data_IF_598687686673
#
_entry.id   IF_598687686673
#
_cell.length_a   1.000
_cell.length_b   1.000
_cell.length_c   1.000
_cell.angle_alpha   90.00
_cell.angle_beta   90.00
_cell.angle_gamma   90.00
#
_symmetry.space_group_name_H-M   'P 1'
#
loop_
_entity.id
_entity.type
_entity.pdbx_description
1 polymer ?
#
# COMPACT_ATOMS: atom_id res chain seq x y z
N UNK A 1 13.30 44.10 -6.27
CA UNK A 1 11.81 43.90 -7.23
C UNK A 1 11.42 42.55 -7.58
N UNK A 2 12.59 41.92 -8.56
CA UNK A 2 12.40 40.37 -8.78
C UNK A 2 12.24 39.47 -7.83
N UNK A 3 12.64 39.71 -6.85
CA UNK A 3 12.74 38.37 -5.51
C UNK A 3 11.29 38.37 -4.81
N UNK A 4 10.17 39.32 -5.17
CA UNK A 4 8.78 39.18 -4.28
C UNK A 4 7.88 38.30 -5.36
N UNK A 5 8.07 38.36 -6.06
CA UNK A 5 6.70 37.61 -6.66
C UNK A 5 6.94 36.16 -7.06
N UNK A 6 8.34 36.00 -6.47
CA UNK A 6 9.34 34.24 -6.91
C UNK A 6 8.75 33.92 -5.39
N UNK A 7 9.02 34.52 -4.18
CA UNK A 7 9.04 34.45 -2.61
C UNK A 7 7.44 34.41 -2.49
N UNK A 8 6.42 35.26 -3.18
CA UNK A 8 5.08 34.84 -3.30
C UNK A 8 4.61 33.58 -3.99
N UNK A 9 5.22 33.29 -5.03
CA UNK A 9 4.52 31.69 -5.86
C UNK A 9 5.31 30.72 -5.49
N UNK A 10 6.06 30.51 -4.27
CA UNK A 10 6.60 29.60 -4.10
C UNK A 10 5.58 29.46 -2.60
N UNK A 11 5.52 30.75 -1.91
CA UNK A 11 4.81 30.30 -0.68
C UNK A 11 3.17 30.14 -0.91
N UNK A 12 2.59 30.55 -1.75
CA UNK A 12 1.05 30.20 -2.21
C UNK A 12 1.38 28.78 -2.94
N UNK A 13 2.28 28.17 -3.52
CA UNK A 13 2.09 26.57 -3.90
C UNK A 13 2.31 25.77 -2.98
N UNK A 14 3.26 26.58 -1.59
CA UNK A 14 3.27 26.10 -0.23
C UNK A 14 1.91 26.10 0.58
N UNK A 15 1.12 26.73 0.22
CA UNK A 15 0.01 27.07 0.88
C UNK A 15 -1.09 26.12 0.34
N UNK A 16 -1.07 26.21 -1.21
CA UNK A 16 -1.58 24.87 -1.77
C UNK A 16 -1.76 23.64 -1.49
N UNK A 17 -0.49 23.58 -1.36
CA UNK A 17 0.02 22.24 -0.46
C UNK A 17 -0.29 21.72 0.29
N UNK A 18 -0.80 22.68 1.23
CA UNK A 18 -0.61 22.28 2.32
C UNK A 18 -2.43 22.34 2.83
N UNK A 19 -3.12 23.09 2.07
CA UNK A 19 -4.53 23.15 1.80
C UNK A 19 -4.89 22.10 1.51
N UNK A 20 -4.20 21.15 0.68
CA UNK A 20 -4.89 20.44 0.25
C UNK A 20 -5.60 20.57 -1.16
N UNK A 21 -4.98 21.96 -1.75
CA UNK A 21 -6.46 22.63 -2.93
C UNK A 21 -5.16 22.96 -3.77
N UNK A 22 -5.21 22.99 -5.19
CA UNK A 22 -5.97 21.78 -5.88
C UNK A 22 -4.80 20.34 -5.74
N UNK A 23 -6.20 19.35 -5.98
CA UNK A 23 -5.83 17.86 -5.70
C UNK A 23 -4.86 17.50 -6.83
N UNK A 24 -3.80 18.18 -6.83
CA UNK A 24 -3.21 18.02 -8.27
C UNK A 24 -2.32 16.82 -7.31
N UNK A 25 -2.12 15.76 -8.35
CA UNK A 25 -0.57 15.03 -8.17
C UNK A 25 0.59 15.27 -8.15
N UNK A 26 1.39 15.08 -6.99
CA UNK A 26 2.47 15.68 -6.39
C UNK A 26 3.36 16.07 -7.67
N UNK A 27 3.30 14.80 -8.16
CA UNK A 27 4.09 14.69 -9.42
C UNK A 27 4.17 16.03 -10.73
N UNK A 28 2.96 16.72 -10.80
CA UNK A 28 2.69 17.85 -11.73
C UNK A 28 3.07 19.31 -10.82
N UNK A 29 3.03 19.10 -9.97
CA UNK A 29 3.39 20.30 -8.63
C UNK A 29 4.99 20.35 -8.54
N UNK A 30 5.58 19.16 -8.38
CA UNK A 30 6.85 19.25 -8.24
C UNK A 30 7.77 19.78 -9.87
N UNK A 31 7.19 19.05 -10.94
CA UNK A 31 7.55 19.67 -12.55
C UNK A 31 7.20 21.16 -12.33
N UNK A 32 6.20 21.31 -11.95
CA UNK A 32 5.91 23.08 -12.78
C UNK A 32 6.78 23.94 -11.66
N UNK A 33 6.92 23.42 -10.63
CA UNK A 33 7.97 24.05 -9.68
C UNK A 33 9.65 24.12 -10.18
N UNK A 34 10.08 22.65 -10.56
CA UNK A 34 11.46 22.44 -11.46
C UNK A 34 11.62 23.75 -12.49
N UNK A 35 10.48 23.79 -13.35
CA UNK A 35 10.56 24.46 -14.50
C UNK A 35 10.48 26.06 -14.40
N UNK A 36 9.69 26.30 -13.15
CA UNK A 36 9.60 27.79 -12.41
C UNK A 36 11.30 27.90 -12.03
N UNK A 37 11.83 27.36 -11.80
CA UNK A 37 13.01 27.34 -10.84
C UNK A 37 14.20 27.43 -12.19
N UNK A 38 14.36 26.87 -13.30
CA UNK A 38 15.00 26.99 -14.21
C UNK A 38 14.53 28.01 -15.32
N UNK A 39 13.45 28.42 -14.50
CA UNK A 39 13.53 29.64 -15.66
C UNK A 39 13.75 30.89 -14.99
N UNK A 40 13.81 31.23 -13.68
CA UNK A 40 14.40 31.82 -12.85
C UNK A 40 15.78 31.83 -13.05
N UNK A 41 16.59 30.57 -13.46
CA UNK A 41 18.06 30.65 -13.11
C UNK A 41 18.61 31.17 -14.88
N UNK A 42 17.94 31.22 -15.68
CA UNK A 42 17.81 32.01 -16.94
C UNK A 42 17.73 33.13 -17.22
N UNK A 43 16.54 33.35 -15.89
CA UNK A 43 16.66 34.99 -16.21
C UNK A 43 17.72 35.46 -15.37
N UNK A 44 17.77 35.14 -14.41
CA UNK A 44 19.43 35.24 -13.32
C UNK A 44 20.33 35.24 -14.29
N UNK A 45 20.76 34.31 -15.30
CA UNK A 45 21.54 34.25 -16.48
C UNK A 45 21.46 35.51 -17.11
N UNK A 46 20.35 35.57 -17.94
CA UNK A 46 20.12 36.67 -18.71
C UNK A 46 20.73 38.26 -18.19
N UNK A 47 20.27 38.77 -17.24
CA UNK A 47 20.27 39.84 -15.73
C UNK A 47 22.23 39.89 -16.21
N UNK A 48 23.04 38.69 -15.85
CA UNK A 48 24.04 38.34 -15.78
C UNK A 48 24.88 39.06 -16.73
N UNK A 49 24.06 38.41 -18.14
CA UNK A 49 24.75 39.29 -19.35
C UNK A 49 24.97 40.63 -19.80
N UNK A 50 23.85 41.51 -18.59
CA UNK A 50 23.34 42.79 -18.96
C UNK A 50 24.34 43.76 -18.20
N UNK A 51 24.57 43.10 -16.95
CA UNK A 51 25.00 43.56 -15.78
C UNK A 51 26.63 43.90 -15.31
N UNK A 52 27.18 44.66 -14.71
CA UNK A 52 28.75 43.98 -14.29
C UNK A 52 29.10 42.97 -13.38
N UNK A 53 30.57 42.60 -13.33
CA UNK A 53 31.21 41.43 -12.40
C UNK A 53 30.84 41.94 -10.88
N UNK A 54 30.21 43.36 -10.57
CA UNK A 54 30.09 42.88 -9.28
C UNK A 54 28.97 42.17 -8.73
N UNK A 55 27.74 41.86 -9.37
CA UNK A 55 26.47 41.23 -9.26
C UNK A 55 27.09 39.50 -9.49
N UNK A 56 28.60 38.74 -9.67
CA UNK A 56 28.82 37.65 -9.92
C UNK A 56 28.46 36.77 -8.75
N UNK A 57 28.83 37.53 -7.85
CA UNK A 57 28.51 36.56 -6.28
C UNK A 57 27.21 36.54 -6.18
N UNK A 58 26.24 37.51 -6.07
CA UNK A 58 24.97 37.59 -5.84
C UNK A 58 24.63 36.63 -6.58
N UNK A 59 24.43 36.55 -7.89
CA UNK A 59 23.92 35.34 -9.00
C UNK A 59 24.22 33.98 -8.47
N UNK A 60 25.64 33.85 -7.69
CA UNK A 60 25.74 32.84 -8.13
C UNK A 60 25.03 32.44 -6.61
N UNK A 61 24.91 32.91 -5.49
CA UNK A 61 24.15 32.84 -4.05
C UNK A 61 22.73 32.09 -4.75
N UNK A 62 21.97 33.09 -5.54
CA UNK A 62 20.85 33.06 -6.17
C UNK A 62 20.58 31.91 -6.72
N UNK A 63 21.53 31.51 -7.43
CA UNK A 63 21.45 30.38 -8.50
C UNK A 63 21.41 29.01 -7.70
N UNK A 64 22.42 29.46 -6.32
CA UNK A 64 22.68 28.24 -5.18
C UNK A 64 21.43 27.18 -4.55
N UNK A 65 20.59 28.66 -4.03
CA UNK A 65 19.19 28.21 -3.56
C UNK A 65 18.11 27.41 -4.32
N UNK A 66 18.38 28.17 -5.74
CA UNK A 66 17.53 27.90 -6.38
C UNK A 66 17.39 26.50 -7.11
N UNK A 67 19.11 26.00 -7.41
CA UNK A 67 19.34 24.24 -7.26
C UNK A 67 19.20 23.49 -6.56
N UNK A 68 19.58 24.43 -5.15
CA UNK A 68 19.07 23.13 -4.07
C UNK A 68 17.45 22.75 -3.90
N UNK A 69 16.69 23.90 -4.29
CA UNK A 69 15.42 23.75 -4.09
C UNK A 69 14.81 23.19 -5.13
N UNK A 70 15.63 22.93 -6.37
CA UNK A 70 15.00 22.43 -7.63
C UNK A 70 15.77 20.50 -7.48
N UNK A 71 17.01 20.35 -6.93
CA UNK A 71 17.50 18.95 -6.76
C UNK A 71 16.80 18.85 -5.48
N UNK A 72 16.04 19.18 -4.17
CA UNK A 72 15.68 18.18 -2.95
C UNK A 72 14.27 17.70 -4.03
N UNK A 73 13.80 19.13 -5.09
CA UNK A 73 12.34 18.55 -5.38
C UNK A 73 12.65 17.15 -7.18
N UNK A 74 13.55 17.36 -7.40
CA UNK A 74 13.64 16.49 -8.70
C UNK A 74 13.80 15.06 -8.89
N UNK A 75 14.29 14.54 -7.33
CA UNK A 75 14.99 13.25 -7.24
C UNK A 75 13.83 12.11 -7.38
N UNK A 76 12.83 12.32 -8.02
CA UNK A 76 12.68 11.01 -8.80
C UNK A 76 13.34 10.59 -9.82
N UNK A 77 13.65 11.00 -11.12
CA UNK A 77 14.70 11.01 -11.94
C UNK A 77 16.28 11.52 -12.39
N UNK A 78 16.92 10.32 -12.77
CA UNK A 78 18.50 11.16 -12.72
C UNK A 78 18.26 11.99 -13.85
N UNK A 79 17.40 11.89 -15.27
CA UNK A 79 17.17 12.61 -16.36
C UNK A 79 16.73 13.93 -15.68
N UNK A 80 15.44 13.92 -14.99
CA UNK A 80 14.96 15.45 -14.80
C UNK A 80 15.79 15.96 -14.31
N UNK A 81 16.36 15.39 -13.33
CA UNK A 81 18.04 16.30 -12.79
C UNK A 81 19.07 16.83 -13.26
N UNK A 82 18.87 16.07 -14.37
CA UNK A 82 20.02 16.23 -15.49
C UNK A 82 19.91 18.09 -15.90
N UNK A 83 18.13 18.09 -16.78
CA UNK A 83 17.82 18.63 -17.59
C UNK A 83 17.97 20.44 -16.72
N UNK A 84 17.72 19.58 -14.91
CA UNK A 84 16.95 21.17 -14.25
C UNK A 84 17.89 21.82 -13.55
N UNK A 85 19.09 20.88 -13.10
CA UNK A 85 20.63 21.37 -12.89
C UNK A 85 21.42 21.96 -13.95
N UNK A 86 22.21 20.43 -14.56
CA UNK A 86 23.21 20.51 -15.43
C UNK A 86 23.14 21.30 -16.70
N UNK A 87 22.42 21.93 -16.59
CA UNK A 87 21.82 22.21 -18.43
C UNK A 87 22.08 23.73 -17.90
N UNK A 88 20.94 23.89 -16.95
CA UNK A 88 21.88 25.78 -16.46
C UNK A 88 23.45 26.33 -15.43
N UNK A 89 23.63 25.27 -15.22
CA UNK A 89 25.08 25.39 -14.59
C UNK A 89 25.89 25.40 -15.51
N UNK A 90 26.02 24.62 -16.55
CA UNK A 90 26.95 24.58 -17.66
C UNK A 90 26.62 25.62 -18.47
N UNK A 91 25.51 26.27 -18.71
CA UNK A 91 25.21 27.25 -19.45
C UNK A 91 25.72 28.78 -18.53
N UNK A 92 25.44 29.20 -17.05
CA UNK A 92 26.58 29.66 -16.32
C UNK A 92 27.96 29.73 -16.79
N UNK A 93 28.41 28.44 -16.57
CA UNK A 93 30.02 28.47 -16.63
C UNK A 93 30.29 28.88 -18.02
N UNK A 94 29.31 28.35 -18.76
CA UNK A 94 30.16 29.04 -20.45
C UNK A 94 29.92 30.47 -20.63
N UNK A 95 28.95 31.16 -20.27
CA UNK A 95 28.40 32.56 -20.17
C UNK A 95 29.56 33.38 -19.18
N UNK A 96 30.56 33.25 -17.98
CA UNK A 96 31.57 33.20 -17.44
C UNK A 96 32.60 33.28 -17.68
N UNK A 97 32.52 32.01 -18.26
CA UNK A 97 34.06 32.16 -19.20
C UNK A 97 33.90 32.80 -20.62
N UNK A 98 33.51 32.90 -21.35
CA UNK A 98 33.31 33.84 -22.46
C UNK A 98 33.35 35.38 -22.18
N UNK A 99 32.78 35.59 -20.54
CA UNK A 99 32.98 37.57 -20.67
C UNK A 99 34.54 37.54 -19.84
N UNK A 100 35.61 36.42 -19.81
CA UNK A 100 36.57 36.58 -19.55
C UNK A 100 36.79 36.58 -17.83
N UNK A 101 36.30 35.93 -17.27
CA UNK A 101 36.31 36.21 -15.58
C UNK A 101 37.26 36.16 -14.73
N UNK A 102 38.39 35.97 -14.22
CA UNK A 102 39.60 35.74 -13.46
C UNK A 102 38.95 34.17 -13.01
N UNK A 103 40.10 33.51 -12.96
CA UNK A 103 39.96 31.97 -12.53
C UNK A 103 39.85 32.14 -10.97
N UNK A 104 40.27 33.07 -10.20
CA UNK A 104 39.99 33.37 -8.87
C UNK A 104 38.32 33.02 -8.80
N UNK A 105 37.81 33.54 -9.16
CA UNK A 105 36.38 34.39 -9.09
C UNK A 105 35.76 33.12 -9.77
N UNK A 106 35.90 32.49 -10.65
CA UNK A 106 35.00 31.17 -11.17
C UNK A 106 35.32 30.17 -10.35
N UNK A 107 36.50 29.77 -10.09
CA UNK A 107 36.54 28.94 -8.83
C UNK A 107 35.99 29.01 -7.42
N UNK A 108 35.50 30.31 -7.09
CA UNK A 108 34.91 30.57 -5.75
C UNK A 108 33.31 30.27 -6.09
N UNK A 109 32.63 30.69 -6.92
CA UNK A 109 31.50 30.80 -7.67
C UNK A 109 31.28 29.14 -7.67
N UNK A 110 31.70 28.45 -8.15
CA UNK A 110 32.14 27.23 -8.38
C UNK A 110 31.65 26.23 -7.23
N UNK A 111 32.83 26.64 -6.27
CA UNK A 111 32.86 25.50 -5.21
C UNK A 111 31.23 25.58 -4.43
N UNK A 112 30.89 26.44 -3.76
CA UNK A 112 29.50 26.39 -2.68
C UNK A 112 28.51 25.44 -3.56
N UNK A 113 28.11 25.82 -4.73
CA UNK A 113 26.88 24.93 -5.52
C UNK A 113 27.71 23.81 -5.76
N UNK A 114 28.85 23.74 -5.95
CA UNK A 114 29.43 22.12 -6.04
C UNK A 114 29.22 21.41 -4.98
N UNK A 115 29.24 22.04 -3.81
CA UNK A 115 29.50 21.60 -2.21
C UNK A 115 27.75 21.14 -2.01
N UNK A 116 27.20 21.89 -2.05
CA UNK A 116 25.49 21.58 -1.70
C UNK A 116 24.99 20.50 -2.32
N UNK A 117 25.05 20.59 -3.83
CA UNK A 117 24.95 19.49 -5.18
C UNK A 117 25.17 18.83 -4.23
N UNK A 118 26.65 18.15 -3.90
CA UNK A 118 27.17 16.85 -3.57
C UNK A 118 26.28 16.40 -2.10
N UNK A 119 26.46 17.29 -1.06
CA UNK A 119 25.71 17.23 0.13
C UNK A 119 24.49 16.66 -0.06
N UNK A 120 23.67 17.54 -0.74
CA UNK A 120 22.22 16.97 -0.84
C UNK A 120 21.89 15.70 -1.84
N UNK A 121 22.91 15.42 -2.86
CA UNK A 121 22.68 14.53 -3.50
C UNK A 121 22.88 13.20 -2.09
N UNK A 122 23.68 13.08 -1.50
CA UNK A 122 24.55 12.00 -0.40
C UNK A 122 23.46 12.17 0.45
N UNK A 123 22.85 13.04 1.18
CA UNK A 123 21.66 13.36 1.78
C UNK A 123 20.28 12.17 1.29
N UNK A 124 20.45 12.54 -0.19
CA UNK A 124 18.75 11.80 -0.73
C UNK A 124 19.19 10.14 -1.22
N UNK A 125 20.69 10.01 -1.49
CA UNK A 125 20.65 8.46 -1.22
C UNK A 125 20.56 8.05 0.19
N UNK A 126 21.45 9.02 1.17
CA UNK A 126 21.33 8.01 2.40
C UNK A 126 19.04 7.59 2.82
N UNK A 127 18.86 9.37 2.97
CA UNK A 127 17.17 9.37 2.89
C UNK A 127 16.47 8.06 2.11
N UNK A 128 16.97 7.98 0.75
CA UNK A 128 16.15 6.55 -0.06
C UNK A 128 16.53 5.21 0.27
N UNK A 129 17.85 5.04 0.73
CA UNK A 129 18.20 3.96 1.23
C UNK A 129 17.22 3.49 2.51
N UNK A 130 17.71 4.51 3.86
CA UNK A 130 16.57 4.08 4.78
C UNK A 130 14.90 3.96 4.53
N UNK A 131 14.48 4.73 4.03
CA UNK A 131 13.34 4.14 3.20
C UNK A 131 13.29 2.98 2.80
N UNK A 132 13.83 2.56 2.08
CA UNK A 132 14.02 1.10 1.18
C UNK A 132 13.78 0.27 2.57
N UNK A 133 15.53 0.72 3.24
CA UNK A 133 15.58 -0.53 4.10
C UNK A 133 14.20 -0.42 5.31
N UNK A 134 13.71 0.38 5.02
CA UNK A 134 12.80 0.55 6.14
C UNK A 134 10.83 -0.53 5.59
N UNK A 135 10.99 -0.38 4.24
CA UNK A 135 10.04 -0.83 3.65
C UNK A 135 10.28 -1.99 3.80
N UNK A 136 11.22 -2.70 3.05
CA UNK A 136 11.82 -4.17 3.15
C UNK A 136 11.81 -4.83 4.24
N UNK A 137 12.12 -4.09 5.61
CA UNK A 137 11.76 -5.09 6.89
C UNK A 137 10.68 -5.03 7.38
N UNK A 138 9.26 -3.81 6.99
CA UNK A 138 8.03 -3.85 7.07
C UNK A 138 7.50 -5.07 6.19
N UNK A 139 8.13 -5.78 5.18
CA UNK A 139 6.86 -6.71 4.21
C UNK A 139 7.78 -7.91 4.50
N UNK A 140 9.19 -7.43 5.85
CA UNK A 140 9.63 -9.09 6.29
C UNK A 140 9.10 -9.28 7.54
N UNK A 141 8.28 -8.40 8.34
CA UNK A 141 8.00 -8.66 9.45
C UNK A 141 5.87 -9.14 9.13
N UNK A 142 5.47 -8.71 8.40
CA UNK A 142 4.08 -8.89 7.88
C UNK A 142 4.89 -10.44 7.21
N UNK A 143 5.87 -11.06 6.81
CA UNK A 143 5.96 -12.20 5.97
C UNK A 143 5.47 -13.10 7.33
N UNK A 144 6.40 -12.68 8.45
CA UNK A 144 6.73 -13.32 9.63
C UNK A 144 5.58 -13.49 10.52
N UNK A 145 4.57 -12.55 10.04
CA UNK A 145 3.31 -12.69 11.26
C UNK A 145 2.79 -13.89 10.46
N UNK A 146 2.01 -14.88 11.37
CA UNK A 146 1.39 -15.62 11.58
C UNK A 146 -0.19 -15.57 11.66
N UNK A 147 -0.82 -14.27 12.04
CA UNK A 147 -1.99 -14.04 12.67
C UNK A 147 -2.53 -12.99 11.60
N UNK A 148 -3.89 -12.96 11.27
CA UNK A 148 -4.28 -11.40 10.89
C UNK A 148 -4.48 -10.46 11.90
N UNK A 149 -4.01 -9.32 11.72
CA UNK A 149 -3.55 -8.31 13.18
C UNK A 149 -5.08 -7.81 13.55
N UNK A 150 -6.09 -7.74 12.73
CA UNK A 150 -7.63 -7.52 12.86
C UNK A 150 -8.61 -8.60 14.20
N UNK A 151 -8.50 -9.38 13.69
CA UNK A 151 -9.15 -10.51 13.93
C UNK A 151 -8.49 -11.68 14.85
N UNK A 152 -7.53 -11.76 15.15
CA UNK A 152 -6.44 -12.30 15.54
C UNK A 152 -6.49 -14.17 15.21
N UNK A 153 -7.37 -14.15 14.42
CA UNK A 153 -6.90 -15.48 13.82
C UNK A 153 -6.02 -16.00 12.95
N UNK A 154 -5.74 -17.30 12.43
CA UNK A 154 -4.71 -17.60 11.66
C UNK A 154 -4.66 -16.88 10.21
N UNK A 155 -3.72 -16.15 9.34
CA UNK A 155 -3.67 -15.76 8.24
C UNK A 155 -3.69 -17.15 7.29
N UNK A 156 -4.01 -16.67 6.05
CA UNK A 156 -4.17 -17.38 5.08
C UNK A 156 -2.04 -18.52 4.95
N UNK A 157 -1.65 -17.39 5.51
CA UNK A 157 0.12 -18.43 5.40
C UNK A 157 0.58 -18.92 6.78
N UNK A 158 -0.04 -18.82 7.38
CA UNK A 158 0.25 -19.97 8.65
C UNK A 158 -0.69 -21.12 8.79
N UNK A 159 -2.13 -20.82 7.97
CA UNK A 159 -2.82 -21.76 8.02
C UNK A 159 -3.05 -22.96 7.03
N UNK A 160 -2.24 -22.48 5.55
CA UNK A 160 -1.79 -23.58 4.67
C UNK A 160 -0.76 -24.49 5.01
N UNK A 161 0.06 -24.45 5.80
CA UNK A 161 0.99 -25.83 6.11
C UNK A 161 -0.21 -26.74 7.18
N UNK A 162 -0.87 -26.06 7.88
CA UNK A 162 -1.88 -26.95 8.75
C UNK A 162 -2.85 -28.03 7.62
N UNK A 163 -3.62 -27.25 6.48
CA UNK A 163 -3.82 -27.93 5.37
C UNK A 163 -2.77 -28.88 4.65
N UNK A 164 -1.93 -28.59 4.51
CA UNK A 164 -0.79 -29.69 3.79
C UNK A 164 -0.73 -30.54 4.92
N UNK A 165 -0.19 -30.40 6.21
CA UNK A 165 -0.41 -31.58 6.83
C UNK A 165 -1.14 -32.78 7.35
N UNK A 166 -2.42 -31.68 7.37
CA UNK A 166 -3.75 -32.88 6.96
C UNK A 166 -3.84 -33.62 6.28
N UNK A 167 -3.64 -33.25 5.00
CA UNK A 167 -3.88 -33.74 3.51
C UNK A 167 -2.34 -34.85 3.67
N UNK A 168 -1.38 -34.80 4.15
CA UNK A 168 -0.30 -35.76 4.07
C UNK A 168 -0.76 -36.85 5.32
N UNK A 169 -1.71 -36.58 6.24
CA UNK A 169 -2.22 -37.39 7.06
C UNK A 169 -3.36 -38.70 6.14
N UNK A 170 -3.90 -37.56 5.62
CA UNK A 170 -5.42 -38.11 5.42
C UNK A 170 -4.89 -39.25 4.12
N UNK A 171 -3.58 -39.01 3.39
CA UNK A 171 -3.47 -39.85 2.34
C UNK A 171 -2.55 -40.92 3.09
N UNK A 172 -1.82 -41.11 4.04
CA UNK A 172 -1.18 -41.90 4.45
C UNK A 172 -2.09 -43.54 5.63
N UNK A 173 -2.82 -42.34 6.24
CA UNK A 173 -4.10 -43.20 7.32
C UNK A 173 -5.27 -43.24 6.49
N UNK A 174 -5.15 -42.93 5.01
CA UNK A 174 -7.28 -42.93 4.57
C UNK A 174 -8.02 -42.53 5.46
N UNK A 175 -7.65 -41.36 6.05
CA UNK A 175 -8.63 -40.80 6.65
C UNK A 175 -9.10 -39.83 5.70
N UNK A 176 -10.62 -39.02 6.56
CA UNK A 176 -11.06 -38.13 5.48
C UNK A 176 -10.86 -36.86 6.49
N UNK A 177 -10.63 -35.73 5.62
CA UNK A 177 -11.02 -33.95 6.23
C UNK A 177 -12.14 -33.55 5.04
N UNK A 178 -12.44 -32.38 6.02
CA UNK A 178 -13.17 -31.75 5.16
C UNK A 178 -12.57 -30.08 5.41
N UNK A 179 -12.66 -28.96 4.32
CA UNK A 179 -12.44 -27.52 4.12
C UNK A 179 -13.91 -26.83 4.09
N UNK A 180 -14.41 -25.87 4.58
CA UNK A 180 -15.22 -24.91 4.15
C UNK A 180 -14.68 -23.38 4.36
N UNK A 181 -15.22 -23.05 3.06
CA UNK A 181 -14.87 -21.26 2.54
C UNK A 181 -16.44 -20.81 2.91
N UNK A 182 -16.00 -19.38 3.78
CA UNK A 182 -17.06 -18.62 4.08
C UNK A 182 -16.79 -17.12 4.25
N UNK A 183 -18.02 -16.62 3.75
CA UNK A 183 -17.99 -15.45 3.01
C UNK A 183 -19.23 -14.27 3.99
N UNK A 184 -18.83 -12.98 4.41
CA UNK A 184 -20.15 -12.38 4.71
C UNK A 184 -20.72 -11.78 3.72
N UNK A 185 -22.07 -12.32 3.88
CA UNK A 185 -23.16 -11.68 2.98
C UNK A 185 -23.47 -10.28 2.25
N UNK A 186 -22.97 -9.04 1.51
CA UNK A 186 -23.03 -8.05 1.09
C UNK A 186 -22.61 -7.29 2.38
N UNK A 187 -21.18 -7.65 2.66
CA UNK A 187 -20.30 -7.27 3.69
C UNK A 187 -19.84 -5.79 3.10
N UNK A 188 -19.71 -5.85 1.71
CA UNK A 188 -19.54 -3.98 1.09
C UNK A 188 -20.40 -2.98 1.61
N UNK A 189 -21.74 -3.44 1.54
CA UNK A 189 -22.87 -2.42 2.29
C UNK A 189 -22.61 -2.11 3.31
N UNK A 190 -22.01 -3.22 4.49
CA UNK A 190 -21.72 -2.28 6.12
C UNK A 190 -20.29 -1.41 5.70
N UNK A 191 -20.14 -1.98 4.96
CA UNK A 191 -19.01 -0.63 4.76
C UNK A 191 -19.17 0.33 4.25
N UNK A 192 -20.19 0.68 3.53
CA UNK A 192 -20.63 1.52 2.75
C UNK A 192 -21.83 2.57 3.97
N UNK A 193 -22.15 1.98 4.35
CA UNK A 193 -23.17 2.52 5.39
C UNK A 193 -22.79 3.26 6.46
N UNK A 194 -22.50 2.61 7.15
CA UNK A 194 -21.78 2.41 8.30
C UNK A 194 -20.09 3.09 8.73
N UNK A 195 -19.81 2.78 7.62
CA UNK A 195 -17.66 3.17 7.33
C UNK A 195 -16.81 1.62 7.74
N UNK A 196 -15.76 2.02 7.75
CA UNK A 196 -15.18 0.82 7.94
C UNK A 196 -14.82 0.03 9.58
N UNK A 197 -15.10 1.38 10.48
CA UNK A 197 -15.44 0.88 11.62
C UNK A 197 -16.11 -0.30 11.72
N UNK A 198 -16.97 0.39 11.30
CA UNK A 198 -18.41 -0.95 11.81
C UNK A 198 -18.12 -2.11 10.59
N UNK A 199 -17.41 -2.10 9.84
CA UNK A 199 -16.84 -3.30 9.39
C UNK A 199 -16.14 -4.22 9.61
N UNK A 200 -14.88 -3.17 10.31
CA UNK A 200 -13.78 -4.17 11.26
C UNK A 200 -14.91 -4.87 12.61
N UNK A 201 -15.52 -4.18 13.06
CA UNK A 201 -16.82 -4.70 14.56
C UNK A 201 -17.31 -6.22 13.88
N UNK A 202 -17.85 -6.17 12.68
CA UNK A 202 -18.46 -7.47 11.72
C UNK A 202 -17.60 -8.06 12.08
N UNK A 203 -16.33 -8.12 11.00
CA UNK A 203 -15.39 -9.23 11.45
C UNK A 203 -14.64 -9.83 12.32
N UNK A 204 -14.37 -8.68 13.61
CA UNK A 204 -14.25 -9.30 14.69
C UNK A 204 -15.01 -10.65 15.63
N UNK A 205 -16.41 -9.71 15.39
CA UNK A 205 -17.61 -10.47 16.37
C UNK A 205 -17.94 -12.07 15.28
N UNK A 206 -17.77 -12.17 13.79
CA UNK A 206 -17.60 -12.69 12.55
C UNK A 206 -16.31 -14.04 13.84
N UNK A 207 -15.33 -13.34 13.38
CA UNK A 207 -13.97 -14.37 13.97
C UNK A 207 -14.25 -15.29 14.95
N UNK A 208 -15.07 -14.48 16.17
CA UNK A 208 -15.44 -15.12 17.74
C UNK A 208 -16.29 -15.61 17.33
N UNK A 209 -17.56 -15.66 16.59
CA UNK A 209 -18.60 -16.44 16.34
C UNK A 209 -18.19 -17.82 15.28
N UNK A 210 -17.27 -17.98 15.05
CA UNK A 210 -16.76 -18.93 14.10
C UNK A 210 -16.19 -19.89 15.03
N UNK A 211 -15.15 -19.25 15.28
CA UNK A 211 -14.33 -19.88 16.68
C UNK A 211 -14.53 -20.82 17.47
N UNK A 212 -16.07 -20.16 18.26
CA UNK A 212 -17.02 -20.38 19.25
C UNK A 212 -17.83 -22.14 18.62
N UNK A 213 -17.67 -22.17 17.42
CA UNK A 213 -18.32 -23.40 16.63
C UNK A 213 -18.11 -24.33 16.30
N UNK A 214 -16.37 -24.37 16.35
CA UNK A 214 -15.12 -25.15 16.12
C UNK A 214 -14.74 -26.07 17.42
N UNK A 215 -13.90 -27.45 16.99
CA UNK A 215 -14.09 -28.00 18.13
C UNK A 215 -12.00 -27.80 18.48
N UNK A 216 -11.62 -27.87 19.10
CA UNK A 216 -10.03 -27.72 19.42
C UNK A 216 -8.80 -27.96 18.21
N UNK A 217 -9.18 -28.82 17.42
CA UNK A 217 -8.08 -30.05 16.46
C UNK A 217 -8.86 -29.19 14.93
N UNK A 218 -9.93 -28.17 15.34
CA UNK A 218 -10.28 -27.52 14.15
C UNK A 218 -9.45 -26.38 13.75
N UNK A 219 -9.17 -26.09 12.87
CA UNK A 219 -8.82 -24.23 12.76
C UNK A 219 -9.13 -23.89 11.70
N UNK A 220 -9.34 -22.18 12.23
CA UNK A 220 -9.84 -21.23 11.48
C UNK A 220 -9.15 -19.98 11.58
N UNK A 221 -8.96 -19.46 10.06
CA UNK A 221 -8.22 -18.33 9.16
C UNK A 221 -8.90 -17.72 8.74
N UNK A 222 -8.53 -16.15 8.91
CA UNK A 222 -8.96 -15.20 7.92
C UNK A 222 -8.49 -15.77 6.73
N UNK A 223 -8.81 -15.83 5.36
CA UNK A 223 -8.98 -15.97 4.23
C UNK A 223 -8.55 -14.95 3.44
N UNK A 224 -9.35 -13.89 3.16
CA UNK A 224 -9.28 -12.97 2.51
C UNK A 224 -9.88 -11.74 3.28
N UNK A 225 -10.25 -10.33 2.66
CA UNK A 225 -11.27 -9.64 3.23
C UNK A 225 -12.38 -9.76 4.38
N UNK A 226 -13.04 -10.28 3.85
CA UNK A 226 -14.19 -11.33 4.19
C UNK A 226 -14.56 -12.28 4.36
N UNK A 227 -13.57 -13.15 3.69
CA UNK A 227 -13.55 -14.30 3.63
C UNK A 227 -13.36 -15.32 4.65
N UNK A 228 -13.29 -16.46 5.42
CA UNK A 228 -13.11 -16.92 6.52
C UNK A 228 -12.79 -18.84 5.93
N UNK A 229 -11.66 -19.28 5.86
CA UNK A 229 -11.66 -20.54 5.97
C UNK A 229 -11.18 -21.67 6.76
N UNK A 230 -12.03 -22.52 6.64
CA UNK A 230 -12.14 -23.52 7.99
C UNK A 230 -11.89 -24.95 7.75
N UNK A 231 -10.70 -25.62 8.30
CA UNK A 231 -10.18 -27.18 8.64
C UNK A 231 -11.08 -27.86 9.31
N UNK A 232 -11.52 -28.80 8.80
CA UNK A 232 -11.96 -29.68 10.08
C UNK A 232 -11.73 -31.55 10.06
N UNK A 233 -10.78 -31.98 10.33
CA UNK A 233 -9.60 -33.04 10.73
C UNK A 233 -10.86 -33.97 10.71
N UNK A 234 -10.43 -35.43 10.27
CA UNK A 234 -11.43 -36.59 10.39
C UNK A 234 -12.96 -35.98 10.34
N UNK A 235 -13.48 -35.28 9.36
CA UNK A 235 -14.89 -35.24 9.08
C UNK A 235 -15.09 -35.28 7.94
N UNK A 236 -15.79 -35.61 7.85
CA UNK A 236 -16.72 -35.92 6.23
C UNK A 236 -17.53 -35.12 5.61
N UNK A 237 -18.01 -35.20 4.78
CA UNK A 237 -19.01 -33.86 3.52
C UNK A 237 -20.06 -33.99 4.71
N UNK A 238 -21.02 -34.71 5.45
CA UNK A 238 -21.94 -34.46 6.33
C UNK A 238 -21.37 -33.75 7.63
N UNK A 239 -19.88 -34.36 8.26
CA UNK A 239 -19.59 -33.20 9.52
C UNK A 239 -19.84 -32.21 9.02
N UNK A 240 -18.97 -32.11 8.04
CA UNK A 240 -18.81 -30.68 7.19
C UNK A 240 -19.93 -29.72 7.47
N UNK A 241 -21.09 -30.45 6.81
CA UNK A 241 -22.13 -29.57 6.61
C UNK A 241 -22.98 -29.31 7.83
N UNK A 242 -22.94 -30.31 8.89
CA UNK A 242 -23.66 -29.69 10.18
C UNK A 242 -22.34 -28.94 10.82
N UNK A 243 -21.27 -28.62 10.61
CA UNK A 243 -20.62 -27.39 11.42
C UNK A 243 -20.57 -25.70 10.21
N UNK A 244 -21.10 -26.20 9.14
CA UNK A 244 -21.04 -25.49 8.14
C UNK A 244 -23.05 -24.65 8.86
N UNK A 245 -23.50 -25.26 8.77
CA UNK A 245 -24.89 -24.82 9.19
C UNK A 245 -24.92 -24.06 10.43
N UNK A 246 -23.95 -24.61 11.56
CA UNK A 246 -23.90 -24.04 12.77
C UNK A 246 -23.38 -22.97 12.98
N UNK A 247 -22.05 -22.74 12.14
CA UNK A 247 -21.59 -21.30 11.97
C UNK A 247 -22.54 -20.23 11.13
N UNK A 248 -23.53 -20.85 10.16
CA UNK A 248 -24.34 -19.78 9.16
C UNK A 248 -25.73 -19.51 10.36
N UNK A 249 -25.93 -20.52 11.54
CA UNK A 249 -26.92 -20.21 12.76
C UNK A 249 -26.34 -19.10 13.33
N UNK A 250 -25.49 -19.62 13.88
CA UNK A 250 -24.54 -18.52 15.22
C UNK A 250 -24.69 -16.52 14.21
N UNK A 251 -24.09 -16.86 13.29
CA UNK A 251 -24.24 -15.39 12.40
C UNK A 251 -25.34 -14.81 12.40
N UNK A 252 -26.73 -15.55 11.94
CA UNK A 252 -27.81 -15.04 11.21
C UNK A 252 -28.69 -14.52 12.71
N UNK A 253 -28.89 -15.43 13.42
CA UNK A 253 -29.92 -15.74 14.80
C UNK A 253 -29.38 -14.64 16.20
N UNK A 254 -28.04 -13.79 15.48
CA UNK A 254 -27.36 -13.17 16.61
C UNK A 254 -26.98 -11.52 15.55
N UNK A 255 -28.09 -10.76 16.63
CA UNK A 255 -27.57 -9.32 15.84
C UNK A 255 -26.03 -8.86 16.12
N UNK A 256 -25.58 -8.14 15.60
CA UNK A 256 -24.26 -7.51 16.22
C UNK A 256 -24.63 -6.06 16.45
N UNK A 257 -24.39 -5.13 17.33
CA UNK A 257 -24.09 -3.94 18.06
C UNK A 257 -22.82 -3.13 17.12
N UNK A 258 -23.73 -2.27 16.21
CA UNK A 258 -22.95 -1.43 15.58
C UNK A 258 -22.96 0.10 15.79
N UNK A 259 -22.51 0.61 16.87
CA UNK A 259 -23.02 2.27 17.31
C UNK A 259 -24.28 1.87 18.25
N UNK A 260 -24.78 1.00 19.02
CA UNK A 260 -25.92 1.23 19.57
C UNK A 260 -27.34 0.91 18.52
N UNK A 261 -27.07 -0.09 16.91
CA UNK A 261 -27.78 -0.37 16.20
C UNK A 261 -27.79 -2.04 15.93
N UNK A 262 -28.74 -2.81 16.31
CA UNK A 262 -28.75 -4.00 15.95
C UNK A 262 -28.71 -4.35 14.54
N UNK A 263 -27.54 -4.75 14.05
CA UNK A 263 -27.56 -5.08 12.55
C UNK A 263 -27.33 -6.91 12.70
N UNK A 264 -28.19 -7.55 11.09
CA UNK A 264 -28.11 -9.30 11.24
C UNK A 264 -26.80 -9.21 10.19
N UNK A 265 -26.07 -9.92 10.40
CA UNK A 265 -24.79 -10.46 9.22
C UNK A 265 -25.54 -11.84 8.99
N UNK A 266 -25.44 -12.20 7.95
CA UNK A 266 -25.25 -13.67 7.09
C UNK A 266 -24.36 -14.55 6.49
N UNK A 267 -24.13 -15.61 6.32
CA UNK A 267 -22.91 -15.89 5.81
C UNK A 267 -23.49 -16.81 5.09
N UNK A 268 -23.03 -16.59 3.80
CA UNK A 268 -22.90 -17.84 2.56
C UNK A 268 -21.36 -18.96 3.22
N UNK A 269 -22.12 -19.82 2.88
CA UNK A 269 -20.61 -21.22 3.02
C UNK A 269 -20.51 -22.39 2.20
N UNK A 270 -19.14 -22.76 1.32
CA UNK A 270 -19.38 -23.76 0.46
C UNK A 270 -18.48 -24.32 1.52
N UNK A 271 -18.46 -26.24 1.25
CA UNK A 271 -18.08 -27.29 1.83
C UNK A 271 -17.68 -28.26 1.05
N UNK A 272 -16.70 -28.49 1.22
CA UNK A 272 -15.94 -30.14 0.18
C UNK A 272 -14.78 -30.52 0.96
N UNK A 273 -15.60 -32.06 0.89
CA UNK A 273 -14.77 -32.78 1.60
C UNK A 273 -13.38 -33.34 0.44
N UNK A 274 -12.22 -33.61 1.06
CA UNK A 274 -10.99 -34.03 0.26
C UNK A 274 -11.24 -35.69 0.10
N UNK A 275 -11.18 -35.63 -1.29
CA UNK A 275 -11.24 -36.91 -2.48
C UNK A 275 -9.79 -37.48 -2.36
N UNK A 276 -9.23 -38.65 -2.44
CA UNK A 276 -8.50 -39.71 -2.96
C UNK A 276 -7.75 -39.26 -3.80
N UNK A 277 -6.19 -39.18 -4.18
CA UNK A 277 -5.92 -38.44 -5.22
C UNK A 277 -6.21 -37.29 -5.86
N UNK A 278 -7.02 -36.34 -5.02
CA UNK A 278 -6.93 -34.76 -5.46
C UNK A 278 -5.73 -34.23 -4.66
N UNK A 279 -5.71 -33.23 -4.82
CA UNK A 279 -4.66 -31.63 -4.30
C UNK A 279 -5.29 -31.20 -3.45
N UNK A 280 -4.42 -30.37 -2.98
CA UNK A 280 -5.22 -29.31 -1.98
C UNK A 280 -6.01 -28.20 -3.01
N UNK A 281 -5.01 -27.69 -3.95
CA UNK A 281 -5.86 -27.09 -4.85
C UNK A 281 -7.22 -26.90 -5.61
N UNK A 282 -7.47 -28.24 -5.84
CA UNK A 282 -9.06 -28.29 -6.34
C UNK A 282 -9.69 -28.60 -5.11
N UNK A 283 -9.27 -29.39 -4.10
CA UNK A 283 -10.19 -29.38 -2.98
C UNK A 283 -10.68 -27.76 -2.56
N UNK A 284 -9.47 -26.95 -2.07
CA UNK A 284 -10.18 -25.43 -1.87
C UNK A 284 -11.04 -24.98 -2.96
N UNK A 285 -10.93 -25.25 -4.29
CA UNK A 285 -11.30 -24.65 -5.63
C UNK A 285 -12.90 -25.17 -5.51
N UNK A 286 -13.37 -26.30 -5.71
CA UNK A 286 -14.62 -26.73 -5.25
C UNK A 286 -15.25 -26.57 -3.82
N UNK A 287 -14.85 -25.95 -2.60
CA UNK A 287 -15.38 -25.43 -1.80
C UNK A 287 -15.51 -24.05 -2.49
N UNK A 288 -14.76 -23.36 -2.94
CA UNK A 288 -14.97 -21.96 -3.69
C UNK A 288 -16.39 -21.88 -4.76
N UNK A 289 -16.74 -23.10 -5.42
CA UNK A 289 -17.77 -23.78 -6.24
C UNK A 289 -18.79 -23.87 -5.68
N UNK A 290 -19.22 -24.50 -4.39
CA UNK A 290 -19.96 -24.42 -3.83
C UNK A 290 -20.57 -23.68 -2.75
N UNK A 291 -19.37 -21.98 -2.25
CA UNK A 291 -20.12 -21.11 -1.97
C UNK A 291 -20.58 -19.62 -2.87
N UNK A 292 -19.80 -19.98 -4.07
CA UNK A 292 -20.50 -19.28 -5.02
C UNK A 292 -21.87 -19.76 -5.92
N UNK A 293 -22.34 -21.42 -5.11
CA UNK A 293 -23.24 -21.64 -5.63
C UNK A 293 -24.52 -20.55 -4.36
N UNK A 294 -24.26 -20.98 -3.32
CA UNK A 294 -24.72 -20.47 -1.94
C UNK A 294 -25.10 -18.91 -2.26
N UNK A 295 -24.53 -18.17 -2.64
CA UNK A 295 -24.32 -16.55 -3.09
C UNK A 295 -25.55 -16.70 -4.23
N UNK A 296 -25.62 -17.65 -5.17
CA UNK A 296 -26.12 -17.52 -6.77
C UNK A 296 -27.48 -17.68 -5.82
N UNK A 297 -27.63 -18.60 -5.23
CA UNK A 297 -29.22 -19.24 -4.91
C UNK A 297 -29.92 -18.47 -3.46
N UNK A 298 -29.48 -17.75 -3.54
CA UNK A 298 -30.30 -16.60 -1.96
C UNK A 298 -29.72 -16.06 -0.85
N UNK A 299 -27.95 -16.36 -1.00
CA UNK A 299 -27.30 -16.23 0.24
C UNK A 299 -27.75 -17.03 1.48
N UNK A 300 -26.80 -16.87 2.85
CA UNK A 300 -27.33 -16.99 3.74
C UNK A 300 -27.47 -18.66 4.03
N UNK A 301 -26.58 -19.37 3.30
CA UNK A 301 -26.66 -20.84 3.18
C UNK A 301 -25.58 -21.65 3.39
N UNK A 302 -25.48 -22.68 3.49
CA UNK A 302 -24.30 -23.94 3.70
C UNK A 302 -24.64 -24.52 2.03
N UNK A 303 -23.24 -25.06 1.23
CA UNK A 303 -23.67 -25.50 -0.04
C UNK A 303 -22.58 -26.91 0.23
N UNK A 304 -23.01 -28.21 -0.25
CA UNK A 304 -21.82 -28.82 -0.28
C UNK A 304 -21.23 -29.12 -1.94
N UNK A 305 -20.10 -28.81 -2.36
CA UNK A 305 -19.23 -29.53 -3.49
C UNK A 305 -19.89 -30.77 -3.96
N UNK A 306 -20.54 -30.93 -5.03
CA UNK A 306 -21.49 -31.93 -5.56
C UNK A 306 -22.18 -32.38 -5.31
N UNK A 307 -23.35 -31.53 -4.27
CA UNK A 307 -24.92 -31.86 -4.18
C UNK A 307 -25.27 -31.42 -5.40
N UNK A 308 -26.20 -31.42 -6.21
CA UNK A 308 -27.08 -31.23 -6.93
C UNK A 308 -28.44 -30.28 -6.55
#
# INVERSE_FOLDING_TARGET
LLRLPLVGATFLALIAHWTGYPRWPARYFLRLMGITLSGLALALLYLFTLYEPIMVTQVSDAMTIAFFGATVMALRSLREWILIVLIPVSVFWLAAIIKGLPLVTLVAVFIGPALIMFVTCMLMAFVRKVAVDGFISREKLHEIATTDPLTGLLNRRAFMPLVRQEYARATRSDSVFSVILADLDKFKKVNDTWGHEAGDLVLLETATRLGSCLRQQDALCRWGGEEFLILLPDTDAEGAMIVAEKCRRQMADRAIDIHGVDHTQTLSLGAAEHRTSEGIDPLIIRADEALYWAKEHGRNRAHLSGSN
#
